data_IF_943445884676
#
_entry.id   IF_943445884676
#
_cell.length_a   1.000
_cell.length_b   1.000
_cell.length_c   1.000
_cell.angle_alpha   90.00
_cell.angle_beta   90.00
_cell.angle_gamma   90.00
#
_symmetry.space_group_name_H-M   'P 1'
#
loop_
_entity.id
_entity.type
_entity.pdbx_description
1 polymer ?
#
# COMPACT_ATOMS: atom_id res chain seq x y z
N UNK A 1 13.61 -18.14 24.74
CA UNK A 1 12.37 -17.18 25.20
C UNK A 1 11.60 -17.63 23.87
N UNK A 2 10.20 -17.79 24.05
CA UNK A 2 9.09 -18.06 23.43
C UNK A 2 8.84 -16.66 22.29
N UNK A 3 8.54 -16.82 20.81
CA UNK A 3 9.08 -15.79 20.05
C UNK A 3 7.72 -14.94 20.48
N UNK A 4 7.85 -13.55 20.40
CA UNK A 4 6.70 -12.91 21.06
C UNK A 4 5.66 -12.98 18.94
N UNK A 5 4.49 -12.38 19.84
CA UNK A 5 3.71 -12.41 18.73
C UNK A 5 3.40 -11.07 17.84
N UNK A 6 2.85 -11.44 16.64
CA UNK A 6 3.39 -9.95 15.51
C UNK A 6 2.34 -8.94 16.21
N UNK A 7 1.48 -9.19 16.97
CA UNK A 7 0.65 -7.81 17.08
C UNK A 7 1.04 -7.05 18.58
N UNK A 8 1.69 -8.40 19.51
CA UNK A 8 2.49 -7.48 20.44
C UNK A 8 3.98 -6.65 20.08
N UNK A 9 4.46 -7.85 19.31
CA UNK A 9 5.33 -6.91 18.88
C UNK A 9 5.10 -5.17 17.79
N UNK A 10 4.11 -5.40 16.78
CA UNK A 10 3.50 -3.84 16.14
C UNK A 10 3.09 -2.71 17.20
N UNK A 11 2.15 -3.10 18.93
CA UNK A 11 2.24 -2.42 19.68
C UNK A 11 3.15 -1.63 19.99
N UNK A 12 4.26 -2.33 20.57
CA UNK A 12 5.62 -2.34 21.55
C UNK A 12 5.98 -1.12 20.21
N UNK A 13 6.59 -1.85 19.64
CA UNK A 13 7.54 -0.96 18.27
C UNK A 13 6.60 0.32 17.89
N UNK A 14 5.59 0.27 17.00
CA UNK A 14 4.80 1.40 17.15
C UNK A 14 4.44 1.92 17.57
N UNK A 15 4.53 2.07 19.44
CA UNK A 15 4.37 3.06 20.65
C UNK A 15 5.55 3.71 20.98
N UNK A 16 6.78 3.24 20.40
CA UNK A 16 8.28 3.86 20.55
C UNK A 16 8.20 4.93 19.55
N UNK A 17 7.81 4.36 17.98
CA UNK A 17 8.32 4.90 16.79
C UNK A 17 7.35 5.74 16.27
N UNK A 18 6.21 5.63 16.40
CA UNK A 18 4.85 6.42 16.06
C UNK A 18 4.10 7.12 17.51
N UNK A 19 4.44 8.40 16.73
CA UNK A 19 3.67 9.63 17.93
C UNK A 19 2.06 9.09 17.74
N UNK A 20 1.55 9.57 19.45
CA UNK A 20 0.26 9.02 19.92
C UNK A 20 -0.69 9.75 18.98
N UNK A 21 -0.18 10.93 18.92
CA UNK A 21 -1.35 11.64 17.75
C UNK A 21 -1.54 10.55 16.49
N UNK A 22 -0.95 10.70 16.14
CA UNK A 22 -0.96 9.78 14.86
C UNK A 22 -1.27 8.08 15.34
N UNK A 23 -1.25 7.53 16.23
CA UNK A 23 -1.52 6.10 16.38
C UNK A 23 -3.41 6.61 16.78
N UNK A 24 -3.44 7.37 17.46
CA UNK A 24 -4.93 7.76 18.16
C UNK A 24 -6.04 8.43 16.73
N UNK A 25 -5.72 8.61 15.66
CA UNK A 25 -5.80 9.28 14.32
C UNK A 25 -6.69 8.67 13.54
N UNK A 26 -6.58 6.80 14.01
CA UNK A 26 -7.08 5.61 12.86
C UNK A 26 -6.51 5.56 11.29
N UNK A 27 -7.61 5.17 10.61
CA UNK A 27 -6.90 5.15 8.99
C UNK A 27 -5.73 3.79 9.25
N UNK A 28 -4.74 4.24 8.20
CA UNK A 28 -3.57 3.09 7.95
C UNK A 28 -2.64 2.86 9.28
N UNK A 29 -2.77 3.02 10.23
CA UNK A 29 -2.25 3.03 11.59
C UNK A 29 -3.08 1.24 12.17
N UNK A 30 -4.53 1.78 12.01
CA UNK A 30 -5.55 0.64 12.80
C UNK A 30 -5.52 -0.09 11.82
N UNK A 31 -5.75 0.21 10.91
CA UNK A 31 -5.83 -1.09 10.03
C UNK A 31 -4.94 -2.03 10.07
N UNK A 32 -2.97 -1.69 10.10
CA UNK A 32 -1.93 -2.15 10.07
C UNK A 32 -2.20 -3.10 11.55
N UNK A 33 -2.75 -1.84 12.59
CA UNK A 33 -2.64 -3.00 14.21
C UNK A 33 -3.55 -4.21 14.15
N UNK A 34 -5.24 -3.95 13.23
CA UNK A 34 -5.88 -5.37 12.80
C UNK A 34 -5.40 -6.14 12.22
N UNK A 35 -4.10 -6.56 11.08
CA UNK A 35 -3.35 -6.71 10.32
C UNK A 35 -2.50 -7.91 11.47
N UNK A 36 -1.79 -6.78 12.09
CA UNK A 36 -0.82 -7.82 13.16
C UNK A 36 -1.09 -8.82 13.58
N UNK A 37 -2.36 -8.73 14.23
CA UNK A 37 -3.26 -9.78 14.89
C UNK A 37 -3.53 -11.10 14.39
N UNK A 38 -3.60 -11.32 12.73
CA UNK A 38 -3.72 -12.22 12.37
C UNK A 38 -2.75 -13.32 12.27
N UNK A 39 -3.04 -14.71 12.10
CA UNK A 39 -2.03 -15.40 12.41
C UNK A 39 -1.21 -15.73 11.87
N UNK A 40 -1.06 -15.52 10.98
CA UNK A 40 0.03 -15.82 9.29
C UNK A 40 0.90 -14.18 9.23
N UNK A 41 0.53 -13.17 10.29
CA UNK A 41 0.88 -11.90 9.84
C UNK A 41 2.81 -12.12 10.18
N UNK A 42 3.41 -11.44 9.27
CA UNK A 42 5.06 -11.10 9.59
C UNK A 42 4.86 -9.65 9.93
N UNK A 43 6.03 -9.25 10.64
CA UNK A 43 6.38 -7.68 10.82
C UNK A 43 7.74 -7.79 10.49
N UNK A 44 7.84 -6.93 9.72
CA UNK A 44 9.16 -6.31 9.81
C UNK A 44 9.30 -4.39 9.90
N UNK A 45 10.62 -4.55 10.83
CA UNK A 45 10.61 -2.80 11.07
C UNK A 45 12.19 -3.01 10.67
N UNK A 46 12.31 -1.54 9.74
CA UNK A 46 13.43 -1.12 9.02
C UNK A 46 13.89 0.31 9.71
N UNK A 47 15.58 0.58 9.97
CA UNK A 47 16.10 1.89 10.03
C UNK A 47 16.73 1.94 8.86
N UNK A 48 16.47 3.01 8.12
CA UNK A 48 17.23 3.48 6.71
C UNK A 48 17.59 4.65 7.15
N UNK A 49 19.55 4.53 7.07
CA UNK A 49 19.93 5.82 7.39
C UNK A 49 19.92 6.90 6.38
N UNK A 50 19.32 8.01 6.53
CA UNK A 50 20.28 9.39 5.36
C UNK A 50 21.43 9.74 5.87
N UNK A 51 21.61 11.18 5.12
CA UNK A 51 22.24 12.21 5.42
C UNK A 51 22.49 12.36 6.46
N UNK A 52 21.59 13.43 7.11
CA UNK A 52 21.02 13.73 8.30
C UNK A 52 19.81 13.34 9.32
N UNK A 53 19.39 12.05 8.85
CA UNK A 53 18.16 11.81 9.33
C UNK A 53 18.20 10.15 9.69
N UNK A 54 17.70 9.37 10.18
CA UNK A 54 16.67 7.98 10.42
C UNK A 54 15.49 8.15 9.76
N UNK A 55 15.04 7.25 8.84
CA UNK A 55 14.01 6.82 8.06
C UNK A 55 13.77 5.66 8.92
N UNK A 56 12.23 5.41 9.58
CA UNK A 56 11.85 4.31 10.24
C UNK A 56 10.62 3.82 9.39
N UNK A 57 10.61 2.54 9.23
CA UNK A 57 9.55 2.10 8.35
C UNK A 57 9.40 0.45 9.14
N UNK A 58 7.82 0.35 9.48
CA UNK A 58 7.12 -0.31 9.87
C UNK A 58 6.23 -1.11 9.00
N UNK A 59 6.65 -2.74 8.33
CA UNK A 59 5.86 -2.90 7.69
C UNK A 59 4.98 -4.75 7.91
N UNK A 60 4.02 -4.88 7.33
CA UNK A 60 3.00 -5.72 7.73
C UNK A 60 3.05 -6.28 6.30
N UNK A 61 3.14 -7.86 5.97
CA UNK A 61 2.88 -8.90 5.17
C UNK A 61 1.95 -10.21 6.17
N UNK A 62 0.81 -10.44 5.29
CA UNK A 62 -0.09 -11.64 5.48
C UNK A 62 0.32 -12.35 4.11
N UNK A 63 0.45 -13.36 4.48
CA UNK A 63 0.44 -14.60 3.31
C UNK A 63 -0.94 -15.72 3.72
N UNK A 64 -1.62 -15.56 2.21
CA UNK A 64 -3.17 -15.99 2.21
C UNK A 64 -2.89 -17.22 0.63
N UNK A 65 -2.41 -17.99 1.63
CA UNK A 65 -2.07 -19.86 0.53
C UNK A 65 -3.34 -20.04 0.58
N UNK A 66 -4.09 -20.55 -0.98
CA UNK A 66 -4.74 -21.24 -1.36
C UNK A 66 -6.05 -20.08 -0.82
N UNK A 67 -6.05 -19.14 -0.91
CA UNK A 67 -6.86 -17.91 -0.99
C UNK A 67 -7.80 -18.44 -2.22
N UNK A 68 -9.29 -18.52 -2.32
CA UNK A 68 -10.22 -18.55 -3.64
C UNK A 68 -10.76 -17.30 -3.89
N UNK A 69 -9.90 -16.47 -3.57
CA UNK A 69 -9.85 -15.17 -5.00
C UNK A 69 -9.96 -15.25 -5.77
N UNK A 70 -10.55 -14.63 -6.75
CA UNK A 70 -10.96 -14.45 -8.16
C UNK A 70 -9.21 -13.40 -8.70
N UNK A 71 -8.65 -13.88 -9.43
CA UNK A 71 -7.20 -13.53 -9.67
C UNK A 71 -7.05 -12.34 -10.66
N UNK A 72 -8.16 -12.48 -11.33
CA UNK A 72 -8.33 -11.95 -12.03
C UNK A 72 -9.56 -10.43 -12.23
N UNK A 73 -9.86 -10.36 -10.93
CA UNK A 73 -10.71 -9.19 -9.79
C UNK A 73 -9.62 -8.60 -8.91
N UNK A 74 -8.86 -7.74 -9.07
CA UNK A 74 -8.16 -7.66 -7.46
C UNK A 74 -9.37 -6.53 -6.55
N UNK A 75 -9.68 -7.18 -5.43
CA UNK A 75 -10.15 -6.31 -4.57
C UNK A 75 -9.50 -6.14 -3.25
N UNK A 76 -8.87 -5.00 -3.33
CA UNK A 76 -7.60 -4.99 -2.11
C UNK A 76 -8.30 -4.96 -0.99
N UNK A 77 -9.26 -4.18 -0.52
CA UNK A 77 -10.00 -4.21 1.16
C UNK A 77 -10.42 -5.75 1.27
N UNK A 78 -10.41 -6.57 0.04
CA UNK A 78 -11.30 -7.60 0.70
C UNK A 78 -10.07 -8.77 2.08
N UNK A 79 -8.69 -8.06 1.42
CA UNK A 79 -7.20 -8.73 2.13
C UNK A 79 -7.36 -8.26 3.39
N UNK A 80 -7.74 -6.92 3.10
CA UNK A 80 -7.54 -6.16 4.57
C UNK A 80 -8.59 -6.76 5.59
N UNK A 81 -10.21 -7.28 5.29
CA UNK A 81 -11.30 -7.56 5.79
C UNK A 81 -11.69 -6.03 5.91
N UNK A 82 -11.97 -4.97 4.84
CA UNK A 82 -12.61 -3.54 5.64
C UNK A 82 -13.75 -3.82 4.30
N UNK A 83 -14.56 -2.05 4.48
CA UNK A 83 -15.43 -2.29 3.12
C UNK A 83 -14.40 -0.90 2.92
N UNK A 84 -14.18 -0.06 3.46
CA UNK A 84 -13.57 1.36 3.37
C UNK A 84 -12.46 1.78 3.84
N UNK A 85 -11.08 2.35 3.15
CA UNK A 85 -10.43 2.74 3.72
C UNK A 85 -10.21 4.46 3.72
N UNK A 86 -9.62 4.68 5.24
CA UNK A 86 -9.60 6.10 5.30
C UNK A 86 -8.42 6.47 5.78
N UNK A 87 -8.01 7.96 5.68
CA UNK A 87 -6.94 8.47 6.02
C UNK A 87 -6.65 8.91 7.22
N UNK A 88 -5.87 9.02 7.98
CA UNK A 88 -5.37 9.18 9.04
C UNK A 88 -6.08 10.65 9.52
N UNK A 89 -7.13 10.87 10.54
CA UNK A 89 -7.03 12.34 11.03
C UNK A 89 -6.30 13.13 11.15
N UNK A 90 -5.14 12.55 11.72
CA UNK A 90 -3.95 13.33 12.23
C UNK A 90 -3.37 14.54 11.03
N UNK A 91 -3.80 13.98 9.25
CA UNK A 91 -3.45 14.93 8.61
C UNK A 91 -4.13 15.57 7.56
N UNK A 92 -5.28 15.63 8.69
CA UNK A 92 -6.98 16.29 8.02
C UNK A 92 -6.54 17.74 8.00
N UNK A 93 -5.99 18.31 8.63
CA UNK A 93 -5.76 20.03 8.71
C UNK A 93 -4.66 20.39 7.29
N UNK A 94 -4.22 19.94 6.34
CA UNK A 94 -3.40 20.53 5.33
C UNK A 94 -3.38 18.61 4.26
N UNK A 95 -2.91 19.03 2.96
CA UNK A 95 -2.52 18.71 1.97
C UNK A 95 -1.48 17.83 2.01
N UNK A 96 -1.37 16.72 2.72
CA UNK A 96 -0.79 15.28 2.67
C UNK A 96 -0.85 13.90 2.05
N UNK A 97 -0.70 14.24 0.78
CA UNK A 97 -1.28 13.09 -0.38
C UNK A 97 -0.76 11.66 0.19
N UNK A 98 1.18 11.73 0.45
CA UNK A 98 2.01 10.60 0.64
C UNK A 98 1.71 9.80 1.48
N UNK A 99 0.92 10.87 2.67
CA UNK A 99 0.80 10.07 4.16
C UNK A 99 -0.02 8.91 4.27
N UNK A 100 -0.74 8.50 3.08
CA UNK A 100 -1.98 7.60 2.95
C UNK A 100 -1.79 7.05 1.83
N UNK A 101 -0.57 5.96 1.52
CA UNK A 101 -0.54 5.25 0.09
C UNK A 101 -1.21 4.05 -0.18
N UNK A 102 -1.63 2.97 -0.53
CA UNK A 102 -1.99 1.85 -0.55
C UNK A 102 -1.15 1.52 -2.05
N UNK A 103 -0.35 0.62 -1.58
CA UNK A 103 0.77 -0.39 -2.43
C UNK A 103 -0.17 -1.98 -2.61
N UNK A 104 0.02 -2.42 -3.87
CA UNK A 104 -0.39 -3.59 -4.26
C UNK A 104 0.45 -4.34 -5.33
N UNK A 105 0.79 -5.24 -4.68
CA UNK A 105 2.13 -5.82 -5.25
C UNK A 105 1.40 -7.54 -5.84
N UNK A 106 1.29 -7.94 -7.29
CA UNK A 106 1.07 -8.99 -7.80
C UNK A 106 2.24 -9.36 -8.64
N UNK A 107 2.13 -10.95 -8.00
CA UNK A 107 3.32 -12.12 -8.19
C UNK A 107 2.30 -12.90 -9.13
N UNK A 108 2.77 -12.87 -10.24
CA UNK A 108 2.65 -14.16 -11.17
C UNK A 108 3.47 -14.84 -12.23
N UNK A 109 2.95 -16.03 -12.27
CA UNK A 109 3.99 -17.19 -13.05
C UNK A 109 4.15 -17.30 -14.74
N UNK A 110 2.83 -16.57 -14.85
CA UNK A 110 2.74 -16.23 -16.51
C UNK A 110 2.41 -14.79 -16.51
N UNK A 111 2.86 -14.00 -17.51
CA UNK A 111 3.12 -12.46 -17.55
C UNK A 111 1.44 -12.23 -17.68
N UNK A 112 0.88 -11.05 -16.97
CA UNK A 112 -0.46 -10.24 -17.01
C UNK A 112 -0.58 -8.59 -17.33
N UNK A 113 -1.33 -8.59 -17.54
CA UNK A 113 -1.50 -6.73 -17.95
C UNK A 113 -2.65 -6.18 -16.58
N UNK A 114 -2.54 -4.48 -15.94
CA UNK A 114 -3.77 -4.12 -15.90
C UNK A 114 -4.69 -4.14 -17.24
N UNK A 115 -5.96 -4.46 -17.15
CA UNK A 115 -7.04 -3.95 -18.45
C UNK A 115 -7.96 -2.87 -17.60
N UNK A 116 -8.61 -2.83 -16.52
CA UNK A 116 -9.30 -2.10 -16.41
C UNK A 116 -9.42 -1.60 -14.79
N UNK A 117 -9.60 -0.37 -14.48
CA UNK A 117 -9.70 0.46 -12.99
C UNK A 117 -11.06 0.53 -13.00
N UNK A 118 -11.70 0.75 -11.56
CA UNK A 118 -12.66 1.32 -11.57
C UNK A 118 -12.65 3.07 -10.81
N UNK A 119 -11.09 3.22 -10.92
CA UNK A 119 -11.26 4.69 -10.88
C UNK A 119 -10.41 5.46 -11.95
N UNK A 120 -9.36 6.70 -11.72
CA UNK A 120 -8.66 7.26 -12.17
C UNK A 120 -7.69 6.17 -12.70
N UNK A 121 -6.42 6.50 -13.85
CA UNK A 121 -5.27 5.92 -14.02
C UNK A 121 -4.45 7.47 -13.92
N UNK A 122 -3.53 7.86 -13.05
CA UNK A 122 -2.60 9.14 -12.54
C UNK A 122 -1.70 8.93 -13.81
N UNK A 123 -1.87 10.36 -14.61
CA UNK A 123 -0.55 10.37 -15.51
C UNK A 123 0.95 10.24 -14.70
N UNK A 124 1.57 9.96 -15.03
CA UNK A 124 2.70 9.96 -14.30
C UNK A 124 4.31 10.66 -15.38
N UNK A 125 4.96 11.27 -14.42
CA UNK A 125 6.35 11.94 -15.36
C UNK A 125 7.93 10.70 -14.60
N UNK A 126 8.65 11.26 -15.36
CA UNK A 126 10.17 10.48 -14.71
C UNK A 126 10.29 11.77 -14.15
N UNK A 127 11.09 11.59 -12.50
CA UNK A 127 11.87 12.50 -12.17
C UNK A 127 13.33 11.58 -11.20
N UNK A 128 14.48 12.18 -11.60
CA UNK A 128 15.14 11.36 -10.75
C UNK A 128 15.41 9.88 -11.31
N UNK A 129 14.75 9.46 -12.10
CA UNK A 129 14.83 8.09 -12.50
C UNK A 129 13.51 7.44 -12.19
N UNK A 130 13.22 7.87 -11.13
CA UNK A 130 11.71 7.39 -10.54
C UNK A 130 10.29 7.82 -11.82
N UNK A 131 8.94 6.74 -11.51
CA UNK A 131 7.85 7.39 -12.02
C UNK A 131 7.05 8.01 -10.71
N UNK A 132 6.39 9.05 -11.10
CA UNK A 132 6.19 10.01 -10.21
C UNK A 132 4.73 10.42 -10.52
N UNK A 133 3.41 10.58 -9.82
CA UNK A 133 2.42 11.18 -10.66
C UNK A 133 2.53 12.60 -10.56
N UNK A 134 1.95 12.68 -11.89
CA UNK A 134 1.95 14.65 -12.36
C UNK A 134 1.56 15.69 -11.20
N UNK A 135 0.07 14.93 -11.25
CA UNK A 135 -0.66 15.21 -10.18
C UNK A 135 -0.85 14.57 -8.81
N UNK A 136 -0.80 15.31 -7.36
CA UNK A 136 -0.93 14.28 -5.80
C UNK A 136 -2.04 14.77 -5.94
N UNK A 137 -3.06 15.62 -6.28
CA UNK A 137 -4.25 16.11 -5.58
C UNK A 137 -5.20 15.39 -6.53
N UNK A 138 -5.40 14.69 -7.68
CA UNK A 138 -5.98 13.70 -8.09
C UNK A 138 -5.98 12.24 -7.25
N UNK A 139 -7.21 11.42 -7.18
CA UNK A 139 -7.37 10.05 -6.37
C UNK A 139 -7.18 9.41 -7.60
N UNK A 140 -6.67 7.65 -7.38
CA UNK A 140 -6.52 6.54 -9.05
C UNK A 140 -5.44 6.10 -8.64
N UNK A 141 -5.41 5.21 -9.52
CA UNK A 141 -4.04 4.63 -9.61
C UNK A 141 -2.96 4.81 -10.16
N UNK A 142 -1.46 4.40 -10.09
CA UNK A 142 -0.50 4.25 -10.97
C UNK A 142 0.20 2.79 -10.78
N UNK A 143 0.63 2.44 -12.12
CA UNK A 143 1.15 1.17 -11.97
C UNK A 143 2.66 1.29 -12.67
N UNK A 144 3.66 0.31 -11.85
CA UNK A 144 4.63 0.27 -12.70
C UNK A 144 5.79 -1.26 -12.56
N UNK A 145 5.95 -1.85 -13.05
CA UNK A 145 5.25 -1.63 -14.57
C UNK A 145 3.81 -1.83 -14.35
N UNK A 146 3.13 -2.07 -15.68
CA UNK A 146 1.29 -2.06 -15.65
C UNK A 146 1.43 -3.79 -15.89
N UNK A 147 2.24 -4.31 -16.84
CA UNK A 147 2.30 -5.92 -17.17
C UNK A 147 3.61 -6.70 -16.80
N UNK A 148 3.38 -7.45 -17.16
CA UNK A 148 4.58 -8.86 -17.30
C UNK A 148 4.12 -9.77 -15.58
N UNK A 149 5.38 -10.63 -15.08
CA UNK A 149 5.14 -11.11 -13.83
C UNK A 149 5.19 -10.52 -12.72
N UNK A 150 5.25 -9.13 -12.36
CA UNK A 150 5.40 -8.61 -10.92
C UNK A 150 4.12 -7.34 -11.84
N UNK A 151 3.44 -6.87 -11.06
CA UNK A 151 2.89 -5.74 -11.40
C UNK A 151 2.96 -4.81 -9.72
N UNK A 152 2.66 -3.53 -9.94
CA UNK A 152 3.03 -3.09 -8.97
C UNK A 152 2.28 -1.66 -8.83
N UNK A 153 0.95 -2.05 -8.38
CA UNK A 153 0.16 -1.07 -8.31
C UNK A 153 -0.20 0.19 -6.89
N UNK A 154 0.02 1.38 -7.21
CA UNK A 154 -0.30 2.04 -5.88
C UNK A 154 -1.17 3.12 -6.33
N UNK A 155 -2.05 3.19 -5.60
CA UNK A 155 -3.40 3.69 -5.37
C UNK A 155 -2.77 5.42 -4.37
N UNK A 156 -3.14 6.41 -4.88
CA UNK A 156 -3.43 7.91 -4.22
C UNK A 156 -4.61 8.41 -4.23
N UNK A 157 -4.64 9.07 -2.50
CA UNK A 157 -6.21 9.36 -2.14
C UNK A 157 -6.67 10.98 -2.89
N UNK A 158 -5.42 11.64 -3.99
CA UNK A 158 -5.70 12.94 -3.92
C UNK A 158 -6.27 13.50 -2.66
N UNK A 159 -7.08 14.31 -3.06
CA UNK A 159 -7.95 15.15 -2.47
C UNK A 159 -9.03 14.34 -1.27
N UNK A 160 -9.07 13.33 -1.90
CA UNK A 160 -10.06 12.06 -1.00
C UNK A 160 -10.12 11.94 0.45
N UNK A 161 -10.49 11.89 1.32
CA UNK A 161 -10.54 11.21 2.89
C UNK A 161 -10.43 9.70 3.13
N UNK A 162 -11.73 9.11 1.98
CA UNK A 162 -11.89 7.89 2.26
C UNK A 162 -11.68 7.04 0.79
N UNK A 163 -11.61 6.03 0.40
CA UNK A 163 -11.91 5.46 -0.67
C UNK A 163 -12.90 4.07 -0.54
N UNK A 164 -13.85 3.31 -0.99
CA UNK A 164 -14.59 2.61 -0.62
C UNK A 164 -14.13 1.06 -2.08
N UNK A 165 -14.64 -0.09 -0.80
CA UNK A 165 -14.29 -1.27 -1.56
C UNK A 165 -14.14 -1.41 -3.21
N UNK A 166 -15.34 -0.49 -3.87
CA UNK A 166 -15.71 -0.94 -4.86
C UNK A 166 -14.68 0.07 -5.87
N UNK A 167 -14.26 1.12 -5.51
CA UNK A 167 -13.75 2.42 -6.19
C UNK A 167 -12.31 2.00 -6.32
N UNK A 168 -11.32 0.74 -5.62
CA UNK A 168 -10.17 0.26 -5.18
C UNK A 168 -10.26 -1.41 -6.40
N UNK A 169 -11.35 -1.85 -7.05
CA UNK A 169 -11.32 -3.06 -7.81
C UNK A 169 -10.70 -2.43 -9.05
N UNK A 170 -9.61 -3.23 -9.28
CA UNK A 170 -9.02 -3.16 -10.73
C UNK A 170 -8.95 -4.48 -11.23
N UNK A 171 -9.05 -4.81 -12.61
CA UNK A 171 -8.67 -6.37 -13.53
C UNK A 171 -7.58 -6.37 -13.77
N UNK A 172 -7.28 -7.55 -13.88
CA UNK A 172 -5.86 -8.21 -14.42
C UNK A 172 -6.22 -8.70 -15.74
N UNK A 173 -5.84 -9.08 -16.99
CA UNK A 173 -6.08 -10.06 -18.25
C UNK A 173 -4.84 -9.72 -18.90
N UNK A 174 -4.87 -10.77 -20.17
CA UNK A 174 -3.70 -11.20 -20.77
C UNK A 174 -4.60 -10.41 -22.19
N UNK A 175 -3.63 -9.92 -22.94
CA UNK A 175 -3.92 -9.81 -24.49
C UNK A 175 -4.66 -11.12 -25.36
N UNK A 176 -5.79 -11.64 -25.20
CA UNK A 176 -6.54 -12.72 -25.70
C UNK A 176 -6.46 -14.03 -24.61
N UNK A 177 -7.92 -13.84 -23.56
CA UNK A 177 -8.28 -14.65 -23.54
C UNK A 177 -7.45 -16.22 -23.06
N UNK A 178 -7.19 -16.71 -22.05
CA UNK A 178 -6.13 -18.13 -21.26
C UNK A 178 -6.34 -17.99 -19.44
N UNK A 179 -7.26 -18.51 -18.90
CA UNK A 179 -7.10 -18.91 -17.72
C UNK A 179 -5.83 -18.63 -17.00
N UNK A 180 -6.09 -18.03 -15.83
CA UNK A 180 -4.78 -17.75 -14.98
C UNK A 180 -4.70 -19.24 -14.12
N UNK A 181 -3.36 -19.69 -14.25
CA UNK A 181 -3.17 -21.07 -13.52
C UNK A 181 -3.13 -20.53 -11.48
N UNK A 182 -3.74 -21.21 -10.70
CA UNK A 182 -3.52 -21.33 -9.66
C UNK A 182 -1.99 -20.57 -9.22
N UNK A 183 -0.92 -20.24 -9.28
CA UNK A 183 0.58 -19.83 -9.35
C UNK A 183 0.72 -18.40 -8.50
N UNK A 184 -0.37 -17.95 -9.04
CA UNK A 184 -0.24 -16.34 -8.51
C UNK A 184 -0.01 -15.49 -6.95
N UNK A 185 0.55 -14.85 -6.32
CA UNK A 185 0.90 -14.84 -5.13
C UNK A 185 0.53 -12.82 -5.27
N UNK A 186 -0.45 -12.23 -4.33
CA UNK A 186 -0.55 -10.71 -3.93
C UNK A 186 -0.50 -10.67 -2.78
N UNK A 187 0.66 -9.50 -2.34
CA UNK A 187 1.39 -9.00 -1.48
C UNK A 187 0.46 -7.99 -1.24
N UNK A 188 0.17 -7.33 -0.23
CA UNK A 188 -0.12 -5.74 0.09
C UNK A 188 0.18 -5.24 1.12
N UNK A 189 0.96 -3.94 1.06
CA UNK A 189 1.88 -3.07 1.48
C UNK A 189 1.11 -1.83 1.81
N UNK A 190 1.06 -1.83 2.96
CA UNK A 190 0.35 -0.36 4.11
C UNK A 190 1.79 0.12 4.49
N UNK A 191 1.95 1.53 3.96
CA UNK A 191 2.89 2.06 4.54
C UNK A 191 2.21 3.26 5.04
N UNK A 192 2.95 3.05 6.71
CA UNK A 192 2.83 4.11 7.44
C UNK A 192 3.68 5.30 7.51
N UNK A 193 3.94 6.54 6.95
CA UNK A 193 5.14 7.24 6.52
C UNK A 193 4.85 8.36 7.72
N UNK A 194 5.98 8.15 8.88
CA UNK A 194 6.01 9.32 9.36
C UNK A 194 6.54 10.67 8.63
N UNK A 195 6.46 11.72 9.39
CA UNK A 195 7.01 13.13 8.61
C UNK A 195 8.35 13.09 8.27
N UNK A 196 9.08 11.61 8.41
CA UNK A 196 10.69 11.91 7.38
C UNK A 196 9.97 11.25 6.14
N UNK A 197 9.41 10.29 5.88
CA UNK A 197 9.06 9.70 4.27
C UNK A 197 8.27 10.04 3.80
N UNK A 198 7.69 11.60 4.13
CA UNK A 198 7.34 12.50 2.94
C UNK A 198 8.16 13.41 2.47
N UNK A 199 9.25 13.23 3.30
CA UNK A 199 10.76 14.36 2.97
C UNK A 199 11.18 13.77 1.80
N UNK A 200 11.18 12.27 1.99
CA UNK A 200 12.09 11.31 1.16
C UNK A 200 11.78 10.96 -0.13
N UNK A 201 10.20 10.67 -0.30
CA UNK A 201 9.32 10.52 -1.61
C UNK A 201 8.94 12.24 -2.18
N UNK A 202 9.24 13.15 -1.50
CA UNK A 202 9.43 14.69 -1.66
C UNK A 202 10.86 14.88 -2.39
N UNK A 203 11.90 14.06 -2.16
CA UNK A 203 13.00 14.61 -2.80
C UNK A 203 13.35 13.94 -4.11
N UNK A 204 11.95 13.24 -4.97
CA UNK A 204 12.18 13.07 -6.15
C UNK A 204 10.98 14.08 -7.21
N UNK A 205 10.04 15.25 -5.72
CA UNK A 205 9.29 16.30 -6.34
C UNK A 205 10.88 17.58 -5.75
N UNK A 206 12.05 17.29 -5.12
CA UNK A 206 12.25 19.31 -4.89
C UNK A 206 13.10 19.30 -6.07
N UNK A 207 12.80 20.49 -6.59
CA UNK A 207 14.23 21.35 -7.11
C UNK A 207 14.98 21.52 -6.93
#
# INVERSE_FOLDING_TARGET
>A
MPLEDTDSMYAKISSMLVAKEIRDSGGFYEIAKALSSEPTATMTFSILPSEDSFFYQIQLSIDYPNSPVNKEIISPLEFLKIDTLTRSNYFSNGFYPLNSVLEVVILSSEPTNVNQVNTNIIPTQIIGGEKIPKDLSIDGWFFEPESGNKIDGKYLFGQKFSVDKNELIFTLGTAETTSFDESAVILLIIVIVSVAAAVYFLKGYKK
#
